data_IF_785825231288
#
_entry.id   IF_785825231288
#
_cell.length_a   1.000
_cell.length_b   1.000
_cell.length_c   1.000
_cell.angle_alpha   90.00
_cell.angle_beta   90.00
_cell.angle_gamma   90.00
#
_symmetry.space_group_name_H-M   'P 1'
#
loop_
_entity.id
_entity.type
_entity.pdbx_description
1 polymer ?
#
# COMPACT_ATOMS: atom_id res chain seq x y z
N UNK A 1 -12.20 13.46 -11.28
CA UNK A 1 -12.65 12.45 -11.75
C UNK A 1 -11.52 10.76 -11.08
N UNK A 2 -12.56 10.02 -10.46
CA UNK A 2 -12.37 8.55 -9.31
C UNK A 2 -11.39 8.04 -10.70
N UNK A 3 -10.23 7.59 -10.40
CA UNK A 3 -9.35 5.96 -11.04
C UNK A 3 -10.20 5.35 -11.30
N UNK A 4 -10.58 4.04 -11.87
CA UNK A 4 -10.37 3.16 -11.56
C UNK A 4 -9.85 1.85 -10.87
N UNK A 5 -10.32 1.00 -10.47
CA UNK A 5 -9.57 0.09 -9.54
C UNK A 5 -9.06 -1.39 -10.28
N UNK A 6 -8.19 -1.93 -9.91
CA UNK A 6 -7.21 -2.69 -10.66
C UNK A 6 -7.61 -4.09 -10.33
N UNK A 7 -9.07 -4.75 -10.23
CA UNK A 7 -9.17 -6.33 -9.79
C UNK A 7 -8.23 -7.33 -9.74
N UNK A 8 -8.39 -8.10 -9.01
CA UNK A 8 -7.43 -9.58 -9.27
C UNK A 8 -7.18 -10.32 -10.49
N UNK A 9 -8.81 -10.38 -11.29
CA UNK A 9 -9.17 -11.14 -11.83
C UNK A 9 -8.63 -10.61 -13.10
N UNK A 10 -8.62 -9.06 -13.64
CA UNK A 10 -8.28 -8.52 -14.82
C UNK A 10 -7.31 -7.88 -14.68
N UNK A 11 -6.23 -8.12 -13.32
CA UNK A 11 -4.78 -7.99 -13.40
C UNK A 11 -3.76 -8.02 -14.66
N UNK A 12 -3.04 -7.65 -14.59
CA UNK A 12 -1.37 -8.34 -15.53
C UNK A 12 -0.73 -9.35 -14.53
N UNK A 13 -0.23 -10.32 -14.97
CA UNK A 13 0.43 -11.28 -14.03
C UNK A 13 1.48 -10.53 -13.26
N UNK A 14 2.19 -9.22 -13.66
CA UNK A 14 3.05 -8.46 -12.82
C UNK A 14 2.82 -8.09 -11.32
N UNK A 15 0.93 -7.24 -11.83
CA UNK A 15 0.20 -7.09 -10.40
C UNK A 15 -0.33 -8.01 -9.87
N UNK A 16 -0.91 -9.39 -10.37
CA UNK A 16 -1.36 -10.88 -8.77
C UNK A 16 -0.45 -10.97 -8.56
N UNK A 17 1.03 -11.27 -9.15
CA UNK A 17 1.68 -11.72 -8.06
C UNK A 17 2.10 -10.56 -7.00
N UNK A 18 1.93 -8.96 -7.02
CA UNK A 18 2.08 -8.47 -5.59
C UNK A 18 1.33 -8.33 -5.10
N UNK A 19 -0.45 -8.66 -5.35
CA UNK A 19 -1.72 -8.75 -4.59
C UNK A 19 -1.58 -10.23 -3.51
N UNK A 20 -0.56 -11.30 -4.34
CA UNK A 20 -0.73 -12.81 -3.74
C UNK A 20 0.39 -12.64 -2.49
N UNK A 21 1.48 -11.63 -2.77
CA UNK A 21 2.37 -11.32 -2.05
C UNK A 21 2.00 -10.46 -0.55
N UNK A 22 0.96 -9.79 -1.09
CA UNK A 22 0.02 -9.34 0.02
C UNK A 22 -0.78 -9.81 0.86
N UNK A 23 -1.43 -10.62 -0.05
CA UNK A 23 -2.18 -11.43 0.89
C UNK A 23 -1.54 -12.73 1.57
N UNK A 24 -0.45 -13.21 1.04
CA UNK A 24 0.38 -13.92 2.30
C UNK A 24 0.93 -13.69 3.44
N UNK A 25 1.14 -12.08 3.15
CA UNK A 25 1.30 -11.17 4.30
C UNK A 25 0.66 -11.25 5.52
N UNK A 26 -0.64 -11.35 5.47
CA UNK A 26 -1.79 -11.23 5.83
C UNK A 26 -2.41 -9.91 5.70
N UNK A 27 -2.47 -8.99 4.44
CA UNK A 27 -2.35 -8.18 4.04
C UNK A 27 -3.57 -7.90 3.14
N UNK A 28 -4.67 -7.38 3.39
CA UNK A 28 -5.63 -7.37 2.40
C UNK A 28 -5.47 -6.29 1.29
N UNK A 29 -5.64 -6.86 -0.07
CA UNK A 29 -5.37 -5.65 -0.95
C UNK A 29 -6.76 -4.57 -1.25
N UNK A 30 -6.31 -3.83 -0.06
CA UNK A 30 -6.84 -2.20 0.03
C UNK A 30 -7.00 -1.47 -1.54
N UNK A 31 -7.55 -0.72 -1.67
CA UNK A 31 -8.27 0.23 -2.81
C UNK A 31 -6.96 1.32 -3.42
N UNK A 32 -5.83 1.91 -2.00
CA UNK A 32 -4.82 2.11 -2.90
C UNK A 32 -3.82 1.60 -3.47
N UNK A 33 -3.63 0.19 -3.35
CA UNK A 33 -2.70 -0.67 -4.36
C UNK A 33 -3.50 -1.34 -5.19
N UNK A 34 -4.73 -0.99 -5.53
CA UNK A 34 -5.91 -1.24 -6.51
C UNK A 34 -5.14 -0.10 -7.56
N UNK A 35 -5.54 0.88 -6.67
CA UNK A 35 -5.25 2.17 -8.03
C UNK A 35 -3.49 2.53 -8.21
N UNK A 36 -2.91 2.03 -7.86
CA UNK A 36 -1.60 2.20 -7.88
C UNK A 36 -0.80 1.38 -8.85
N UNK A 37 -1.85 -0.20 -8.96
CA UNK A 37 -1.61 -1.11 -10.15
C UNK A 37 -1.85 -0.51 -11.14
N UNK A 38 -2.21 0.15 -11.42
CA UNK A 38 -2.20 1.24 -13.10
C UNK A 38 -0.55 1.57 -13.25
N UNK A 39 0.44 1.20 -12.41
CA UNK A 39 1.74 1.64 -12.22
C UNK A 39 2.46 0.65 -11.59
N UNK A 40 2.27 -0.66 -12.23
CA UNK A 40 2.68 -1.84 -11.22
C UNK A 40 4.16 -1.36 -10.76
N UNK A 41 5.52 -0.45 -11.70
CA UNK A 41 6.30 -0.35 -10.99
C UNK A 41 6.35 0.49 -9.92
N UNK A 42 5.37 1.57 -9.89
CA UNK A 42 5.35 2.59 -8.28
C UNK A 42 4.89 1.64 -7.46
N UNK A 43 3.94 0.65 -7.93
CA UNK A 43 3.60 0.06 -6.36
C UNK A 43 4.26 -0.81 -5.84
N UNK A 44 5.04 -1.87 -6.88
CA UNK A 44 6.69 -2.45 -6.57
C UNK A 44 7.32 -1.41 -5.24
N UNK A 45 8.04 -0.28 -5.95
CA UNK A 45 8.75 0.55 -5.27
C UNK A 45 8.25 1.12 -3.98
N UNK A 46 6.76 1.36 -4.25
CA UNK A 46 6.17 1.83 -2.82
C UNK A 46 5.99 0.47 -1.73
N UNK A 47 5.58 -0.24 -1.99
CA UNK A 47 5.65 -1.08 -1.40
C UNK A 47 7.11 -1.68 -0.31
N UNK A 48 8.28 -1.88 -1.41
CA UNK A 48 9.57 -1.96 -0.94
C UNK A 48 10.07 -0.41 0.02
N UNK A 49 9.43 1.04 -0.21
CA UNK A 49 9.40 1.88 1.25
C UNK A 49 8.66 1.66 1.96
N UNK A 50 7.38 1.46 1.90
CA UNK A 50 6.73 1.54 3.29
C UNK A 50 7.24 0.53 3.70
N UNK A 51 7.27 -0.81 3.54
CA UNK A 51 7.95 -2.32 4.37
C UNK A 51 9.19 -1.52 4.83
N UNK A 52 9.98 -0.76 4.29
CA UNK A 52 11.47 -0.54 5.12
C UNK A 52 11.03 0.58 6.10
N UNK A 53 10.03 1.44 6.09
CA UNK A 53 10.11 2.27 7.08
C UNK A 53 9.19 1.78 8.16
N UNK A 54 8.10 1.17 7.90
CA UNK A 54 7.54 0.22 8.93
C UNK A 54 8.40 -1.10 9.80
N UNK A 55 9.33 -1.81 9.51
CA UNK A 55 10.12 -2.29 9.95
C UNK A 55 10.79 -1.96 10.73
N UNK A 56 10.94 -2.89 11.83
CA UNK A 56 11.94 -2.93 13.45
C UNK A 56 12.97 -2.11 13.27
N UNK A 57 12.69 -1.31 14.15
CA UNK A 57 14.13 0.33 14.80
C UNK A 57 14.26 0.55 15.46
N UNK A 58 14.73 1.81 15.31
CA UNK A 58 14.55 2.67 17.01
C UNK A 58 13.17 3.17 17.49
N UNK A 59 12.47 3.73 16.30
CA UNK A 59 11.36 4.08 17.11
C UNK A 59 10.12 2.73 16.79
N UNK A 60 9.56 2.30 18.19
CA UNK A 60 8.53 1.31 17.95
C UNK A 60 7.69 1.47 17.05
N UNK A 61 6.83 0.74 16.56
CA UNK A 61 5.45 0.74 15.62
C UNK A 61 4.47 1.31 15.59
N UNK A 62 3.92 1.71 17.27
CA UNK A 62 2.88 2.33 17.12
C UNK A 62 3.43 3.29 17.20
N UNK A 63 4.34 4.38 17.13
CA UNK A 63 4.53 5.47 16.81
C UNK A 63 4.84 5.95 15.68
N UNK A 64 5.06 5.27 14.93
CA UNK A 64 4.70 5.42 13.26
C UNK A 64 3.87 5.24 13.06
N UNK A 65 2.87 4.03 13.36
CA UNK A 65 1.55 4.53 12.85
C UNK A 65 0.53 5.49 13.51
N UNK A 66 0.69 6.14 14.56
CA UNK A 66 0.37 7.24 15.26
C UNK A 66 0.96 8.58 14.59
N UNK A 67 2.17 8.62 14.01
CA UNK A 67 2.77 9.97 13.31
C UNK A 67 2.07 9.90 11.61
N UNK A 68 1.97 8.62 11.13
CA UNK A 68 1.46 8.29 9.97
C UNK A 68 0.00 8.87 9.53
N UNK A 69 -1.11 8.26 10.72
CA UNK A 69 -2.59 8.76 11.16
C UNK A 69 -2.43 10.38 11.14
N UNK A 70 -1.82 10.73 11.84
CA UNK A 70 -1.89 12.41 12.51
C UNK A 70 -1.49 13.03 11.68
N UNK A 71 -0.92 12.66 10.67
CA UNK A 71 -0.50 13.39 9.53
C UNK A 71 -1.33 13.04 8.50
N UNK A 72 -2.64 11.73 8.51
CA UNK A 72 -3.19 12.43 7.24
C UNK A 72 -4.17 13.13 8.16
N UNK A 73 -4.36 13.12 9.22
CA UNK A 73 -5.57 14.25 9.56
C UNK A 73 -5.22 15.45 9.60
N UNK A 74 -3.97 15.48 9.98
CA UNK A 74 -3.50 17.33 9.33
C UNK A 74 -3.48 17.47 7.77
N UNK A 75 -3.80 17.04 7.07
CA UNK A 75 -3.44 16.79 5.42
C UNK A 75 -5.13 16.82 5.47
N UNK A 76 -6.01 16.45 6.72
CA UNK A 76 -7.26 15.99 5.19
C UNK A 76 -7.66 14.75 4.54
N UNK A 77 -6.72 13.96 4.67
CA UNK A 77 -6.26 12.92 3.70
C UNK A 77 -7.77 11.73 4.58
N UNK A 78 -9.14 11.33 3.83
CA UNK A 78 -10.17 10.56 4.21
C UNK A 78 -10.19 9.66 4.37
N UNK A 79 -8.87 8.85 3.10
CA UNK A 79 -9.04 7.50 2.60
C UNK A 79 -8.64 6.66 4.11
#
# INVERSE_FOLDING_TARGET
MRISLVEKETAPDTVRRVYEGLEHAGRPVGNFYKVLAHKPDALRSFLQLFNAVMADGTLPLKLKELAYLRTSIINGCAY
#
